data_IF_383389818657
#
_entry.id   IF_383389818657
#
_cell.length_a   1.000
_cell.length_b   1.000
_cell.length_c   1.000
_cell.angle_alpha   90.00
_cell.angle_beta   90.00
_cell.angle_gamma   90.00
#
_symmetry.space_group_name_H-M   'P 1'
#
loop_
_entity.id
_entity.type
_entity.pdbx_description
1 polymer ?
#
# COMPACT_ATOMS: atom_id res chain seq x y z
N UNK A 1 -11.49 12.64 -12.23
CA UNK A 1 -12.13 11.87 -10.40
C UNK A 1 -13.48 12.25 -10.74
N UNK A 2 -14.56 11.63 -10.75
CA UNK A 2 -15.83 11.88 -9.94
C UNK A 2 -16.58 12.47 -8.77
N UNK A 3 -17.09 13.38 -8.57
CA UNK A 3 -17.73 14.06 -7.04
C UNK A 3 -17.50 12.91 -5.96
N UNK A 4 -18.32 11.72 -6.39
CA UNK A 4 -18.69 10.69 -4.96
C UNK A 4 -17.18 9.75 -4.70
N UNK A 5 -15.96 10.20 -5.78
CA UNK A 5 -14.99 9.27 -5.32
C UNK A 5 -14.34 10.38 -3.97
N UNK A 6 -14.67 11.69 -4.52
CA UNK A 6 -13.67 12.72 -4.29
C UNK A 6 -14.43 12.66 -2.31
N UNK A 7 -15.49 12.80 -2.35
CA UNK A 7 -16.23 13.17 -0.67
C UNK A 7 -16.22 11.77 -0.35
N UNK A 8 -15.85 10.60 -0.68
CA UNK A 8 -15.40 9.22 -0.06
C UNK A 8 -14.29 9.32 0.14
N UNK A 9 -13.30 9.85 -0.53
CA UNK A 9 -11.94 9.56 0.11
C UNK A 9 -11.49 10.68 1.22
N UNK A 10 -12.27 11.82 1.12
CA UNK A 10 -12.17 12.85 1.86
C UNK A 10 -12.15 12.59 3.43
N UNK A 11 -13.64 11.69 3.10
CA UNK A 11 -14.28 11.16 4.57
C UNK A 11 -13.78 9.77 5.23
N UNK A 12 -12.90 9.02 4.02
CA UNK A 12 -12.87 7.79 5.08
C UNK A 12 -11.45 7.30 4.69
N UNK A 13 -10.99 8.15 4.29
CA UNK A 13 -9.25 7.89 3.64
C UNK A 13 -8.38 8.60 4.86
N UNK A 14 -8.00 8.26 5.86
CA UNK A 14 -7.05 8.88 6.64
C UNK A 14 -6.28 8.16 6.84
N UNK A 15 -5.40 6.74 6.56
CA UNK A 15 -4.05 6.31 6.71
C UNK A 15 -3.75 6.73 4.92
N UNK A 16 -2.49 6.11 5.06
CA UNK A 16 -1.79 5.94 3.60
C UNK A 16 -2.28 4.60 3.01
N UNK A 17 -2.41 3.54 3.72
CA UNK A 17 -3.04 2.38 3.40
C UNK A 17 -4.64 2.38 2.52
N UNK A 18 -5.49 3.67 3.37
CA UNK A 18 -6.63 3.82 2.75
C UNK A 18 -6.60 4.93 1.78
N UNK A 19 -5.33 5.62 1.62
CA UNK A 19 -5.47 6.68 0.14
C UNK A 19 -5.28 5.95 -0.85
N UNK A 20 -3.95 4.83 -0.89
CA UNK A 20 -3.51 4.10 -1.80
C UNK A 20 -4.59 3.24 -2.34
N UNK A 21 -5.35 2.06 -1.18
CA UNK A 21 -6.22 1.60 -1.69
C UNK A 21 -7.47 2.00 -2.49
N UNK A 22 -8.08 3.72 -2.44
CA UNK A 22 -9.04 4.31 -3.38
C UNK A 22 -8.20 4.97 -4.25
N UNK A 23 -7.21 4.86 -4.11
CA UNK A 23 -6.53 5.43 -5.65
C UNK A 23 -6.01 4.89 -6.67
N UNK A 24 -5.67 3.00 -6.10
CA UNK A 24 -5.32 2.21 -7.02
C UNK A 24 -6.85 1.86 -7.73
N UNK A 25 -8.15 2.12 -7.18
CA UNK A 25 -9.43 1.86 -7.55
C UNK A 25 -9.91 2.68 -8.92
N UNK A 26 -9.69 4.25 -8.82
CA UNK A 26 -9.48 5.35 -9.50
C UNK A 26 -8.57 4.96 -10.76
N UNK A 27 -7.11 4.47 -10.53
CA UNK A 27 -6.09 3.91 -12.04
C UNK A 27 -6.62 2.49 -12.10
N UNK A 28 -7.49 1.83 -12.68
CA UNK A 28 -7.76 0.47 -13.13
C UNK A 28 -7.76 0.79 -14.32
N UNK A 29 -7.34 0.30 -15.28
CA UNK A 29 -7.28 0.31 -16.60
C UNK A 29 -8.28 -0.79 -17.17
N UNK A 30 -9.53 -1.17 -17.27
CA UNK A 30 -10.22 -1.89 -17.91
C UNK A 30 -11.25 -1.89 -17.86
N UNK A 31 -12.39 -1.74 -19.25
CA UNK A 31 -13.35 -1.35 -19.49
C UNK A 31 -14.72 -1.02 -18.77
N UNK A 32 -14.48 -1.54 -17.60
CA UNK A 32 -15.81 -1.93 -16.66
C UNK A 32 -14.91 -1.02 -15.35
N UNK A 33 -14.07 -0.46 -15.45
CA UNK A 33 -13.21 0.27 -14.41
C UNK A 33 -14.40 0.94 -13.06
N UNK A 34 -15.05 1.63 -14.11
CA UNK A 34 -15.89 2.62 -13.84
C UNK A 34 -17.46 1.50 -12.66
N UNK A 35 -17.45 0.87 -13.69
CA UNK A 35 -18.32 -0.19 -12.44
C UNK A 35 -17.88 -1.00 -11.60
N UNK A 36 -16.83 -0.98 -11.38
CA UNK A 36 -15.82 -1.93 -10.33
C UNK A 36 -15.38 -0.74 -9.24
N UNK A 37 -14.92 0.40 -9.65
CA UNK A 37 -14.84 1.65 -8.52
C UNK A 37 -16.68 2.07 -7.63
N UNK A 38 -17.38 1.85 -8.79
CA UNK A 38 -18.50 2.01 -7.90
C UNK A 38 -19.16 0.97 -7.17
N UNK A 39 -19.00 -0.48 -7.53
CA UNK A 39 -19.05 -1.07 -6.39
C UNK A 39 -18.62 -1.27 -5.41
N UNK A 40 -17.46 -0.78 -4.99
CA UNK A 40 -15.93 -0.52 -3.65
C UNK A 40 -16.58 0.60 -3.13
N UNK A 41 -17.14 1.58 -3.99
CA UNK A 41 -17.11 2.82 -3.19
C UNK A 41 -18.85 2.36 -2.27
N UNK A 42 -19.66 1.77 -3.27
CA UNK A 42 -20.52 1.69 -2.62
C UNK A 42 -20.56 1.04 -1.00
N UNK A 43 -19.24 0.57 -0.55
CA UNK A 43 -19.00 -0.57 0.27
C UNK A 43 -17.83 0.35 0.99
N UNK A 44 -17.45 1.45 0.51
CA UNK A 44 -16.52 2.38 1.13
C UNK A 44 -15.66 1.64 2.49
N UNK A 45 -16.55 2.28 3.70
CA UNK A 45 -16.21 1.63 5.07
C UNK A 45 -15.88 0.45 5.03
N UNK A 46 -16.66 -0.82 4.86
CA UNK A 46 -15.90 -1.58 4.78
C UNK A 46 -14.49 -2.09 4.07
N UNK A 47 -14.24 -1.52 2.92
CA UNK A 47 -12.94 -1.46 1.76
C UNK A 47 -11.77 -0.89 2.92
N UNK A 48 -12.40 0.08 3.70
CA UNK A 48 -11.39 0.69 4.46
C UNK A 48 -10.92 0.24 5.54
N UNK A 49 -11.70 -0.51 6.01
CA UNK A 49 -11.82 -1.45 7.77
C UNK A 49 -11.06 -2.38 7.23
N UNK A 50 -10.82 -3.03 6.08
CA UNK A 50 -10.23 -4.33 4.93
C UNK A 50 -8.60 -3.37 5.28
N UNK A 51 -8.50 -2.17 4.63
CA UNK A 51 -7.57 -1.99 4.78
C UNK A 51 -6.03 -1.52 5.50
N UNK A 52 -7.02 -1.66 6.92
CA UNK A 52 -6.53 -1.53 8.11
C UNK A 52 -6.40 -2.40 8.85
N UNK A 53 -7.54 -3.63 8.83
CA UNK A 53 -7.61 -4.80 9.57
C UNK A 53 -5.70 -5.36 9.79
N UNK A 54 -5.11 -5.22 9.18
CA UNK A 54 -3.64 -6.02 9.17
C UNK A 54 -2.70 -5.28 10.59
N UNK A 55 -3.40 -4.24 10.51
CA UNK A 55 -2.48 -3.43 11.68
C UNK A 55 -3.39 -3.35 13.19
N UNK A 56 -4.75 -3.15 12.73
CA UNK A 56 -5.69 -2.64 13.93
C UNK A 56 -5.95 -4.05 14.57
N UNK A 57 -6.24 -5.15 14.23
CA UNK A 57 -6.65 -6.08 14.27
C UNK A 57 -5.79 -7.42 14.27
N UNK A 58 -5.64 -7.77 13.42
CA UNK A 58 -4.82 -9.11 12.85
C UNK A 58 -3.26 -9.49 13.91
N UNK A 59 -2.18 -7.87 13.71
CA UNK A 59 -1.20 -7.69 14.27
C UNK A 59 0.00 -8.81 13.96
N UNK A 60 -0.43 -9.18 12.58
CA UNK A 60 0.32 -10.50 12.12
C UNK A 60 1.26 -9.83 11.43
N UNK A 61 2.22 -8.78 12.12
CA UNK A 61 3.47 -7.63 11.50
C UNK A 61 4.48 -8.79 10.95
N UNK A 62 4.84 -9.53 11.01
CA UNK A 62 5.68 -10.45 10.22
C UNK A 62 5.22 -10.75 8.77
N UNK A 63 3.93 -10.16 8.82
CA UNK A 63 3.24 -10.95 7.25
C UNK A 63 3.84 -9.42 6.72
N UNK A 64 4.11 -8.33 7.34
CA UNK A 64 4.19 -6.67 6.84
C UNK A 64 5.44 -6.90 5.35
N UNK A 65 6.27 -7.50 6.41
CA UNK A 65 7.63 -7.06 5.48
C UNK A 65 7.64 -8.15 4.82
N UNK A 66 9.27 -8.12 3.61
CA UNK A 66 9.55 -9.30 2.79
C UNK A 66 11.12 -8.07 2.73
N UNK A 67 12.21 -8.88 3.14
CA UNK A 67 13.62 -8.65 3.34
C UNK A 67 14.52 -9.10 1.91
N UNK A 68 14.16 -8.79 1.33
CA UNK A 68 14.94 -9.67 -0.29
C UNK A 68 16.61 -9.69 0.10
N UNK A 69 16.97 -8.94 1.16
CA UNK A 69 19.04 -9.34 1.33
C UNK A 69 18.84 -10.12 1.99
N UNK A 70 17.55 -10.85 3.33
CA UNK A 70 17.58 -11.68 4.28
C UNK A 70 16.76 -12.85 3.38
N UNK A 71 17.32 -13.03 2.22
CA UNK A 71 16.80 -14.46 1.78
C UNK A 71 14.75 -14.07 1.37
N UNK A 72 14.69 -13.20 1.30
CA UNK A 72 13.33 -12.41 0.96
C UNK A 72 12.45 -13.41 2.67
N UNK A 73 13.09 -13.28 3.65
CA UNK A 73 12.53 -13.08 5.25
C UNK A 73 11.15 -12.61 5.33
N UNK A 74 10.42 -12.90 5.65
CA UNK A 74 8.85 -12.27 5.69
C UNK A 74 7.70 -12.70 5.10
N UNK A 75 6.73 -12.16 5.43
CA UNK A 75 5.60 -13.20 5.13
C UNK A 75 3.79 -12.38 3.85
N UNK A 76 4.37 -11.08 3.28
CA UNK A 76 3.77 -10.65 2.22
C UNK A 76 3.93 -11.53 1.30
N UNK A 77 4.27 -11.86 1.08
CA UNK A 77 3.92 -12.66 -1.11
C UNK A 77 3.24 -13.72 -0.21
N UNK A 78 3.22 -14.60 0.65
CA UNK A 78 1.84 -15.61 0.87
C UNK A 78 0.83 -14.92 1.88
N UNK A 79 0.96 -13.77 2.35
CA UNK A 79 -0.72 -13.30 2.65
C UNK A 79 -1.18 -12.59 1.31
N UNK A 80 -0.69 -12.04 0.43
CA UNK A 80 -1.06 -11.16 -0.76
C UNK A 80 -1.72 -12.50 -1.54
N UNK A 81 -0.90 -13.59 -1.70
CA UNK A 81 -1.59 -14.22 -2.99
C UNK A 81 -2.83 -15.28 -1.83
N UNK A 82 -2.56 -15.43 -0.14
CA UNK A 82 -4.22 -15.78 0.29
C UNK A 82 -5.14 -15.28 0.09
N UNK A 83 -4.92 -13.69 0.23
CA UNK A 83 -6.33 -13.00 0.06
C UNK A 83 -6.78 -12.17 -1.39
N UNK A 84 -5.84 -12.42 -2.03
CA UNK A 84 -6.16 -12.86 -3.33
C UNK A 84 -6.96 -13.94 -4.06
N UNK A 85 -7.01 -14.74 -3.48
CA UNK A 85 -7.83 -16.40 -3.24
C UNK A 85 -9.00 -16.24 -2.47
N UNK A 86 -8.80 -15.83 -1.88
CA UNK A 86 -10.23 -15.02 -0.99
C UNK A 86 -11.10 -14.35 -1.67
N UNK A 87 -10.59 -13.23 -2.02
CA UNK A 87 -10.97 -12.23 -3.30
C UNK A 87 -11.75 -13.03 -4.36
N UNK A 88 -10.71 -13.65 -5.21
CA UNK A 88 -11.33 -14.45 -6.09
C UNK A 88 -12.34 -15.56 -6.35
N UNK A 89 -12.60 -15.86 -4.92
CA UNK A 89 -13.40 -16.99 -4.28
C UNK A 89 -14.81 -15.99 -4.18
N UNK A 90 -14.73 -15.22 -3.13
CA UNK A 90 -15.76 -14.32 -3.21
C UNK A 90 -16.30 -13.56 -4.41
N UNK A 91 -15.74 -12.67 -5.35
CA UNK A 91 -16.43 -12.93 -6.48
C UNK A 91 -16.88 -13.47 -7.78
N UNK A 92 -16.27 -14.71 -7.28
CA UNK A 92 -17.08 -16.23 -8.00
C UNK A 92 -18.27 -16.59 -7.58
N UNK A 93 -18.60 -16.19 -6.34
CA UNK A 93 -19.81 -16.72 -5.85
C UNK A 93 -20.78 -15.15 -5.64
N UNK A 94 -20.61 -14.45 -6.24
CA UNK A 94 -21.20 -13.21 -6.11
C UNK A 94 -21.34 -12.68 -4.82
N UNK A 95 -20.38 -12.79 -4.01
CA UNK A 95 -20.22 -12.13 -2.44
C UNK A 95 -19.52 -10.75 -2.17
N UNK A 96 -20.35 -10.07 -2.70
CA UNK A 96 -19.80 -8.48 -3.01
C UNK A 96 -18.98 -8.35 -1.38
N UNK A 97 -19.44 -8.83 -0.70
CA UNK A 97 -19.64 -7.73 0.43
C UNK A 97 -18.11 -8.14 1.34
N UNK A 98 -17.78 -9.73 0.91
CA UNK A 98 -16.53 -10.25 1.38
C UNK A 98 -15.30 -9.76 0.32
N UNK A 99 -15.98 -10.26 -0.93
CA UNK A 99 -14.70 -9.45 -2.12
C UNK A 99 -14.42 -8.05 -2.16
N UNK A 100 -15.16 -7.58 -1.02
CA UNK A 100 -14.69 -5.51 -0.79
C UNK A 100 -14.01 -5.99 0.02
N UNK A 101 -13.91 -6.55 1.24
CA UNK A 101 -13.24 -6.85 2.76
C UNK A 101 -12.06 -7.26 1.98
N UNK A 102 -12.12 -8.41 1.08
CA UNK A 102 -10.49 -9.21 1.13
C UNK A 102 -9.96 -8.24 0.00
N UNK A 103 -10.36 -7.41 -0.63
CA UNK A 103 -9.34 -6.63 -1.33
C UNK A 103 -9.03 -5.52 -0.64
N UNK A 104 -9.63 -5.24 0.68
CA UNK A 104 -9.17 -4.41 1.32
C UNK A 104 -8.09 -4.92 2.00
N UNK A 105 -8.11 -5.73 2.64
CA UNK A 105 -7.16 -6.36 2.93
C UNK A 105 -5.94 -7.02 2.43
N UNK A 106 -6.27 -7.21 1.00
CA UNK A 106 -5.02 -7.70 0.38
C UNK A 106 -4.14 -6.83 -0.23
N UNK A 107 -4.74 -5.42 -0.02
CA UNK A 107 -3.92 -3.75 -0.93
C UNK A 107 -3.31 -3.27 0.56
N UNK A 108 -3.60 -3.70 1.36
CA UNK A 108 -2.18 -3.62 2.77
C UNK A 108 -1.17 -4.20 2.45
N UNK A 109 -1.50 -6.05 2.57
CA UNK A 109 -0.12 -6.78 2.55
C UNK A 109 0.51 -6.27 1.21
N UNK A 110 0.11 -5.90 0.08
CA UNK A 110 0.49 -5.81 -1.21
C UNK A 110 1.20 -4.59 -1.27
N UNK A 111 1.02 -3.63 -0.49
CA UNK A 111 1.43 -2.15 -0.53
C UNK A 111 2.47 -1.57 0.40
N UNK A 112 2.32 -2.90 1.57
CA UNK A 112 4.02 -2.83 2.70
C UNK A 112 5.04 -2.99 2.25
N UNK A 113 5.40 -3.94 1.41
CA UNK A 113 7.11 -3.94 0.57
C UNK A 113 7.11 -2.66 0.13
N UNK A 114 6.01 -2.05 -0.61
CA UNK A 114 6.72 -1.22 -1.40
C UNK A 114 7.32 0.00 -0.20
N UNK A 115 6.60 0.02 0.48
CA UNK A 115 7.53 0.83 2.01
C UNK A 115 8.90 0.21 1.76
N UNK A 116 10.09 1.28 1.68
CA UNK A 116 11.78 0.72 2.27
C UNK A 116 11.85 -0.11 3.56
N UNK A 117 11.47 0.94 4.67
CA UNK A 117 11.51 0.49 5.95
C UNK A 117 10.56 -0.73 6.08
N UNK A 118 9.66 -1.48 5.16
CA UNK A 118 9.33 -2.61 5.16
C UNK A 118 9.69 -3.96 4.77
N UNK A 119 11.15 -3.67 4.30
CA UNK A 119 12.68 -4.38 3.45
C UNK A 119 13.46 -4.50 4.06
N UNK A 120 13.87 -4.17 4.92
CA UNK A 120 15.05 -4.35 5.97
C UNK A 120 14.68 -3.98 7.93
N UNK A 121 15.51 -4.26 8.56
CA UNK A 121 15.08 -3.80 9.83
C UNK A 121 16.68 -3.39 10.19
N UNK A 122 16.75 -2.03 10.82
CA UNK A 122 18.16 -2.08 11.59
C UNK A 122 17.45 -1.00 13.14
N UNK A 123 18.19 -0.82 13.93
CA UNK A 123 18.11 0.10 15.37
C UNK A 123 17.71 1.57 14.56
N UNK A 124 18.61 1.70 13.50
CA UNK A 124 18.55 2.98 12.98
C UNK A 124 17.19 3.16 12.50
N UNK A 125 16.79 2.72 11.45
CA UNK A 125 15.69 2.74 10.89
C UNK A 125 14.24 2.48 11.81
N UNK A 126 14.65 1.40 13.40
CA UNK A 126 13.58 1.11 14.15
C UNK A 126 12.91 2.43 14.87
N UNK A 127 14.10 3.35 15.34
CA UNK A 127 13.87 4.86 16.07
C UNK A 127 13.08 5.94 15.17
N UNK A 128 12.74 5.75 13.44
CA UNK A 128 12.50 6.52 13.26
C UNK A 128 11.28 6.42 12.23
N UNK A 129 11.01 4.93 12.12
CA UNK A 129 10.07 4.07 11.19
C UNK A 129 8.49 4.78 12.12
N UNK A 130 7.61 5.25 12.59
CA UNK A 130 6.75 5.60 12.57
C UNK A 130 6.50 6.90 12.22
N UNK A 131 7.45 7.68 12.27
CA UNK A 131 7.62 9.34 11.89
C UNK A 131 7.94 9.37 11.03
N UNK A 132 8.50 8.55 10.42
CA UNK A 132 8.90 8.52 8.29
C UNK A 132 7.48 8.32 8.19
N UNK A 133 6.58 6.93 8.35
CA UNK A 133 5.07 6.84 7.75
C UNK A 133 4.32 7.76 8.15
N UNK A 134 4.57 8.36 9.07
CA UNK A 134 3.28 9.50 9.67
C UNK A 134 3.68 10.74 8.90
N UNK A 135 4.89 11.10 8.29
CA UNK A 135 5.35 12.41 7.54
C UNK A 135 4.76 11.74 6.02
N UNK A 136 4.71 10.91 5.62
CA UNK A 136 4.63 9.97 4.21
C UNK A 136 3.19 10.62 3.83
N UNK A 137 2.22 9.71 5.04
CA UNK A 137 1.11 9.92 5.44
C UNK A 137 0.40 11.59 5.28
N UNK A 138 0.72 11.91 5.86
CA UNK A 138 0.70 13.94 6.11
C UNK A 138 1.01 14.34 4.78
N UNK A 139 2.21 14.13 3.98
CA UNK A 139 2.70 14.27 2.71
C UNK A 139 2.04 13.64 0.94
N UNK A 140 1.07 12.48 1.55
CA UNK A 140 0.59 11.93 0.76
C UNK A 140 -0.17 12.57 -0.89
N UNK A 141 -0.44 13.43 -0.32
CA UNK A 141 -1.47 14.01 -1.71
C UNK A 141 -0.22 15.05 -2.37
N UNK A 142 0.45 15.43 -1.94
CA UNK A 142 2.09 15.88 -2.77
C UNK A 142 2.50 14.81 -3.07
N UNK A 143 3.31 14.05 -2.55
CA UNK A 143 4.13 12.92 -2.83
C UNK A 143 3.42 12.33 -4.28
N UNK A 144 1.69 11.89 -4.31
CA UNK A 144 1.06 11.51 -4.96
C UNK A 144 1.42 11.75 -6.27
N UNK A 145 0.92 13.40 -6.60
CA UNK A 145 1.10 14.51 -7.45
C UNK A 145 2.20 14.26 -8.44
N UNK A 146 3.42 14.32 -7.76
CA UNK A 146 4.36 14.72 -8.06
C UNK A 146 4.62 13.07 -8.47
N UNK A 147 4.73 11.82 -8.06
CA UNK A 147 5.01 10.44 -8.60
C UNK A 147 4.03 10.48 -10.02
N UNK A 148 3.00 10.69 -9.63
CA UNK A 148 1.82 10.79 -11.26
C UNK A 148 2.71 11.97 -12.21
N UNK A 149 3.12 12.49 -11.75
CA UNK A 149 3.58 13.65 -13.15
C UNK A 149 5.20 13.25 -13.66
N UNK A 150 5.83 12.68 -12.56
CA UNK A 150 7.53 11.77 -13.09
C UNK A 150 7.23 10.86 -13.55
N UNK A 151 6.13 10.08 -13.34
CA UNK A 151 5.89 8.46 -13.46
C UNK A 151 4.43 8.17 -14.39
N UNK A 152 4.04 9.32 -15.22
CA UNK A 152 2.66 9.21 -15.82
C UNK A 152 2.85 7.43 -16.81
N UNK A 153 3.87 7.37 -17.50
CA UNK A 153 4.02 6.15 -18.46
C UNK A 153 4.45 5.25 -17.73
N UNK A 154 4.69 4.83 -16.26
CA UNK A 154 5.44 4.18 -15.22
C UNK A 154 4.59 2.52 -15.80
N UNK A 155 4.97 2.01 -16.82
CA UNK A 155 4.31 0.19 -17.05
C UNK A 155 4.75 -0.62 -15.57
N UNK A 156 3.78 -1.30 -14.85
CA UNK A 156 4.36 -2.52 -14.21
C UNK A 156 4.32 -3.94 -14.70
N UNK A 157 5.13 -4.28 -14.78
CA UNK A 157 5.29 -5.87 -15.75
C UNK A 157 4.60 -6.93 -14.66
N UNK A 158 3.22 -7.83 -15.10
CA UNK A 158 2.72 -8.56 -14.62
C UNK A 158 3.70 -10.00 -14.82
N UNK A 159 4.23 -10.94 -14.30
CA UNK A 159 4.77 -11.91 -14.54
C UNK A 159 4.03 -12.82 -14.93
N UNK A 160 3.98 -14.06 -15.59
CA UNK A 160 3.53 -14.92 -15.94
C UNK A 160 4.04 -15.97 -15.40
N UNK A 161 2.51 -16.86 -15.05
CA UNK A 161 2.94 -18.50 -14.12
C UNK A 161 1.76 -18.14 -13.25
N UNK A 162 1.72 -19.17 -11.68
CA UNK A 162 1.08 -19.08 -10.98
C UNK A 162 1.43 -18.59 -9.57
N UNK A 163 2.41 -18.14 -10.00
CA UNK A 163 3.21 -17.29 -8.44
C UNK A 163 3.10 -15.86 -8.84
N UNK A 164 2.36 -15.39 -10.23
CA UNK A 164 2.77 -14.00 -10.44
C UNK A 164 2.44 -12.94 -9.65
N UNK A 165 1.11 -13.35 -8.75
CA UNK A 165 1.48 -11.81 -7.63
C UNK A 165 2.13 -12.30 -6.73
N UNK A 166 2.89 -13.29 -6.27
CA UNK A 166 4.45 -13.52 -5.11
C UNK A 166 5.11 -12.74 -5.85
N UNK A 167 5.36 -12.77 -7.07
CA UNK A 167 6.65 -12.37 -7.61
C UNK A 167 6.58 -11.06 -7.57
N UNK A 168 5.48 -10.23 -8.19
CA UNK A 168 4.98 -8.92 -8.01
C UNK A 168 5.60 -8.15 -6.38
N UNK A 169 5.31 -9.16 -5.42
CA UNK A 169 5.29 -8.52 -4.43
C UNK A 169 6.97 -8.41 -4.07
N UNK A 170 7.72 -9.77 -4.71
CA UNK A 170 9.13 -9.88 -4.39
C UNK A 170 9.91 -8.66 -5.33
N UNK A 171 9.15 -8.06 -6.23
CA UNK A 171 9.49 -7.58 -6.92
C UNK A 171 9.84 -5.75 -6.41
N UNK A 172 8.48 -5.62 -5.91
CA UNK A 172 8.33 -4.30 -5.70
C UNK A 172 8.94 -3.93 -4.16
N UNK A 173 9.56 -5.30 -3.15
CA UNK A 173 10.27 -5.50 -2.33
C UNK A 173 11.57 -4.96 -2.40
N UNK A 174 12.22 -5.88 -3.86
CA UNK A 174 13.62 -5.50 -4.41
C UNK A 174 13.48 -4.12 -4.92
N UNK A 175 12.47 -3.46 -5.28
CA UNK A 175 12.75 -1.94 -5.62
C UNK A 175 12.96 -1.03 -4.49
N UNK A 176 12.14 -1.51 -3.77
CA UNK A 176 12.02 -0.37 -2.54
C UNK A 176 13.06 -0.53 -1.47
N UNK A 177 13.72 -1.67 -1.58
CA UNK A 177 14.85 -1.89 -0.88
C UNK A 177 16.21 -1.37 -1.34
N UNK A 178 16.50 -1.10 -2.27
CA UNK A 178 17.37 0.18 -2.88
C UNK A 178 17.44 1.51 -2.40
N UNK A 179 16.52 2.13 -1.93
CA UNK A 179 16.17 3.31 -0.72
C UNK A 179 16.46 3.12 0.24
N UNK A 180 16.29 1.56 0.95
CA UNK A 180 16.38 1.68 2.73
C UNK A 180 17.01 2.44 3.53
N UNK A 181 18.22 2.23 2.84
CA UNK A 181 19.61 3.43 3.35
C UNK A 181 19.26 5.12 3.54
N UNK A 182 18.95 5.00 2.16
CA UNK A 182 18.40 6.56 1.49
C UNK A 182 17.98 7.35 2.60
N UNK A 183 16.39 6.27 3.02
CA UNK A 183 15.51 6.91 3.65
C UNK A 183 15.90 7.23 4.88
N UNK A 184 17.17 6.33 5.30
CA UNK A 184 17.29 6.55 6.96
C UNK A 184 17.88 7.33 7.21
N UNK A 185 19.03 7.68 5.70
CA UNK A 185 20.01 9.40 5.79
C UNK A 185 19.66 10.59 5.71
N UNK A 186 18.40 10.26 5.13
CA UNK A 186 17.67 11.81 4.51
C UNK A 186 16.44 12.24 5.66
N UNK A 187 16.05 11.17 6.48
CA UNK A 187 14.55 11.36 6.88
C UNK A 187 15.19 12.43 8.18
N UNK A 188 14.82 13.88 8.77
CA UNK A 188 15.07 14.46 9.64
C UNK A 188 14.15 14.02 10.63
N UNK A 189 14.15 13.08 12.34
CA UNK A 189 13.58 12.88 12.94
C UNK A 189 13.02 13.92 13.89
N UNK A 190 14.14 15.35 13.84
CA UNK A 190 13.82 16.37 14.94
C UNK A 190 13.07 17.21 13.98
N UNK A 191 13.02 17.39 12.87
CA UNK A 191 11.92 18.14 12.35
C UNK A 191 10.51 17.52 12.20
N UNK A 192 10.29 15.85 11.97
CA UNK A 192 9.42 15.52 11.83
C UNK A 192 8.74 14.99 12.46
N UNK A 193 9.03 15.13 13.90
CA UNK A 193 8.18 14.85 15.16
C UNK A 193 7.20 15.93 15.20
N UNK A 194 7.94 17.37 14.95
CA UNK A 194 7.74 18.53 15.34
C UNK A 194 6.36 19.17 13.88
N UNK A 195 6.61 19.05 12.28
CA UNK A 195 6.02 19.17 11.67
C UNK A 195 6.06 17.87 10.31
N UNK A 196 5.37 16.97 10.62
CA UNK A 196 5.81 15.54 9.67
C UNK A 196 6.45 15.14 8.34
N UNK A 197 5.57 16.28 7.60
CA UNK A 197 6.68 16.86 6.50
C UNK A 197 7.78 17.37 6.43
N UNK A 198 7.70 18.50 7.39
CA UNK A 198 9.45 18.77 7.09
C UNK A 198 10.48 17.76 7.59
N UNK A 199 9.94 16.34 7.78
CA UNK A 199 10.96 14.87 8.24
C UNK A 199 11.21 14.59 7.08
N UNK A 200 10.58 14.79 5.83
CA UNK A 200 11.24 14.27 4.44
C UNK A 200 11.79 15.84 3.58
N UNK A 201 12.76 15.35 2.93
CA UNK A 201 13.19 16.29 1.87
C UNK A 201 12.79 15.69 0.16
N UNK A 202 13.87 16.44 -0.73
CA UNK A 202 13.73 16.23 -1.67
C UNK A 202 13.78 14.53 -2.39
N UNK A 203 15.00 14.32 -1.60
CA UNK A 203 15.44 13.05 -1.99
C UNK A 203 15.19 11.67 -1.39
N UNK A 204 14.38 11.79 -0.23
CA UNK A 204 13.80 10.76 0.85
C UNK A 204 12.73 10.39 0.32
#
# INVERSE_FOLDING_TARGET
MSLLFRILRATHARGTHHKLALDALHRLQLPEAEAWERLFLKHADLYMAGAKAPDDDFKDFQNHVLHPRDTYWGGAPEKVASWYGHLVAALKAENWIEAVWCAGVMSHYATDPVHPFHTAQSEAENNIHRAAEWSINRSYDGLWSEAIAAHADLDVAIPVGPHWIKDMVCAAADRSNADYEKLIAHYDINRGVVDPPEGLDSIA
#
